data_IF_713700919358
#
_entry.id   IF_713700919358
#
_cell.length_a   1.000
_cell.length_b   1.000
_cell.length_c   1.000
_cell.angle_alpha   90.00
_cell.angle_beta   90.00
_cell.angle_gamma   90.00
#
_symmetry.space_group_name_H-M   'P 1'
#
loop_
_entity.id
_entity.type
_entity.pdbx_description
1 polymer ?
#
# COMPACT_ATOMS: atom_id res chain seq x y z
N UNK A 1 -14.50 3.40 19.47
CA UNK A 1 -13.09 3.14 19.90
C UNK A 1 -13.34 1.55 19.03
N UNK A 2 -12.75 1.13 17.72
CA UNK A 2 -13.10 -0.29 17.31
C UNK A 2 -12.66 -0.95 17.92
N UNK A 3 -13.28 -2.27 18.23
CA UNK A 3 -13.08 -3.40 18.98
C UNK A 3 -12.23 -4.00 18.10
N UNK A 4 -10.68 -4.22 18.41
CA UNK A 4 -9.68 -4.88 17.71
C UNK A 4 -10.04 -6.42 17.48
N UNK A 5 -10.60 -7.35 18.67
CA UNK A 5 -11.24 -8.39 18.35
C UNK A 5 -12.28 -8.73 17.83
N UNK A 6 -13.32 -7.92 17.93
CA UNK A 6 -14.45 -8.11 16.99
C UNK A 6 -13.80 -7.33 15.09
N UNK A 7 -13.30 -6.60 15.27
CA UNK A 7 -12.70 -6.90 13.70
C UNK A 7 -12.17 -7.97 12.96
N UNK A 8 -10.80 -8.54 14.47
CA UNK A 8 -10.30 -9.70 13.59
C UNK A 8 -11.66 -10.82 13.49
N UNK A 9 -12.54 -11.43 14.19
CA UNK A 9 -13.89 -12.18 14.22
C UNK A 9 -14.52 -12.11 12.39
N UNK A 10 -14.32 -10.57 12.50
CA UNK A 10 -15.55 -10.25 10.86
C UNK A 10 -14.94 -10.19 10.02
N UNK A 11 -13.56 -10.13 10.08
CA UNK A 11 -12.38 -10.54 8.92
C UNK A 11 -12.14 -12.16 8.60
N UNK A 12 -12.21 -12.61 9.42
CA UNK A 12 -12.42 -14.09 9.58
C UNK A 12 -13.38 -15.09 9.15
N UNK A 13 -14.34 -14.53 9.55
CA UNK A 13 -15.82 -15.10 9.22
C UNK A 13 -16.11 -14.51 7.66
N UNK A 14 -15.35 -13.61 6.99
CA UNK A 14 -15.52 -13.10 5.58
C UNK A 14 -14.49 -13.54 4.94
N UNK A 15 -13.59 -13.94 5.51
CA UNK A 15 -12.59 -14.90 4.83
C UNK A 15 -13.11 -15.99 4.45
N UNK A 16 -13.54 -16.80 5.47
CA UNK A 16 -13.81 -18.22 5.82
C UNK A 16 -15.07 -18.12 4.85
N UNK A 17 -16.04 -17.73 4.49
CA UNK A 17 -17.37 -17.47 3.75
C UNK A 17 -17.17 -16.59 2.22
N UNK A 18 -16.06 -17.01 1.81
CA UNK A 18 -15.86 -15.84 0.83
C UNK A 18 -16.58 -14.82 0.28
N UNK A 19 -16.84 -14.56 1.52
CA UNK A 19 -17.59 -12.83 1.27
C UNK A 19 -16.99 -12.00 0.86
N UNK A 20 -17.62 -10.84 -0.15
CA UNK A 20 -16.73 -9.80 -0.52
C UNK A 20 -16.08 -9.07 0.62
N UNK A 21 -14.69 -8.37 0.64
CA UNK A 21 -14.42 -7.60 1.41
C UNK A 21 -15.22 -6.19 2.18
N UNK A 22 -15.55 -6.08 3.23
CA UNK A 22 -15.96 -4.50 3.05
C UNK A 22 -15.49 -3.15 2.48
N UNK A 23 -15.86 -2.60 2.19
CA UNK A 23 -15.44 -1.16 1.34
C UNK A 23 -14.38 -0.68 1.87
N UNK A 24 -12.93 -0.83 1.34
CA UNK A 24 -11.82 0.10 1.46
C UNK A 24 -11.40 0.73 0.86
N UNK A 25 -9.92 1.47 1.24
CA UNK A 25 -9.20 2.05 -0.11
C UNK A 25 -8.66 3.13 0.89
N UNK A 26 -8.20 4.38 -0.37
CA UNK A 26 -7.01 4.79 0.39
C UNK A 26 -7.79 5.86 1.57
N UNK A 27 -9.38 6.33 1.08
CA UNK A 27 -9.63 7.30 1.95
C UNK A 27 -10.64 6.67 3.41
N UNK A 28 -11.07 5.53 3.67
CA UNK A 28 -11.06 4.93 4.11
C UNK A 28 -10.20 4.08 5.28
N UNK A 29 -8.93 3.70 4.63
CA UNK A 29 -7.98 2.75 5.74
C UNK A 29 -6.73 3.83 5.83
N UNK A 30 -6.49 4.71 5.35
CA UNK A 30 -5.35 5.47 5.52
C UNK A 30 -6.08 7.17 5.52
N UNK A 31 -6.82 7.62 5.22
CA UNK A 31 -7.36 9.27 5.33
C UNK A 31 -8.44 8.98 6.38
N UNK A 32 -9.40 8.55 6.60
CA UNK A 32 -9.86 9.19 7.71
C UNK A 32 -9.64 8.37 9.11
N UNK A 33 -8.71 7.53 8.96
CA UNK A 33 -8.06 7.45 10.56
C UNK A 33 -7.43 8.52 11.13
N UNK A 34 -6.46 9.13 9.94
CA UNK A 34 -5.58 10.27 10.06
C UNK A 34 -6.01 11.64 10.25
N UNK A 35 -7.38 11.82 9.48
CA UNK A 35 -8.02 13.20 9.96
C UNK A 35 -8.80 12.81 11.39
N UNK A 36 -8.99 11.54 12.42
CA UNK A 36 -9.79 11.27 13.03
C UNK A 36 -8.55 11.95 14.15
N UNK A 37 -6.80 11.54 14.06
CA UNK A 37 -6.21 11.70 14.57
C UNK A 37 -5.23 13.03 14.62
N UNK A 38 -5.74 13.78 13.49
CA UNK A 38 -4.64 16.00 13.10
C UNK A 38 -6.18 16.06 12.50
N UNK A 39 -6.69 15.72 12.03
CA UNK A 39 -7.57 16.34 11.19
C UNK A 39 -8.43 17.91 12.46
N UNK A 40 -8.39 19.37 11.75
CA UNK A 40 -9.51 20.01 12.19
C UNK A 40 -10.94 18.93 12.57
N UNK A 41 -12.02 19.84 13.26
CA UNK A 41 -13.34 19.06 13.47
C UNK A 41 -14.07 19.54 12.86
N UNK A 42 -13.96 20.47 11.93
CA UNK A 42 -14.59 20.82 10.27
C UNK A 42 -14.26 19.55 8.93
N UNK A 43 -12.94 19.45 9.18
CA UNK A 43 -12.54 18.54 8.35
C UNK A 43 -13.16 17.23 8.42
N UNK A 44 -13.06 16.99 10.15
CA UNK A 44 -13.79 15.07 10.25
C UNK A 44 -15.05 15.60 10.50
N UNK A 45 -16.16 16.39 9.80
CA UNK A 45 -17.92 16.45 9.77
C UNK A 45 -17.68 16.91 8.34
N UNK A 46 -16.51 17.18 7.55
CA UNK A 46 -16.76 17.26 6.18
C UNK A 46 -16.34 15.74 5.10
N UNK A 47 -15.39 15.43 5.73
CA UNK A 47 -14.85 14.22 4.94
C UNK A 47 -15.34 12.99 5.60
N UNK A 48 -15.48 12.94 6.95
CA UNK A 48 -15.14 11.22 6.88
C UNK A 48 -16.23 10.40 6.78
N UNK A 49 -17.98 11.06 7.34
CA UNK A 49 -18.78 10.34 6.66
C UNK A 49 -19.58 10.10 5.51
N UNK A 50 -19.06 10.64 4.34
CA UNK A 50 -19.15 10.81 3.22
C UNK A 50 -18.00 10.05 2.75
N UNK A 51 -17.06 9.64 3.33
CA UNK A 51 -15.92 8.63 2.90
C UNK A 51 -16.23 7.13 3.12
N UNK A 52 -16.80 7.43 4.13
CA UNK A 52 -17.06 5.69 4.79
C UNK A 52 -18.41 5.48 4.22
N UNK A 53 -19.61 6.21 3.97
CA UNK A 53 -20.55 5.86 2.99
C UNK A 53 -20.10 5.62 1.45
N UNK A 54 -18.88 5.92 1.16
CA UNK A 54 -18.29 6.10 -0.46
C UNK A 54 -18.65 6.73 -1.58
N UNK A 55 -19.64 8.00 -0.58
CA UNK A 55 -19.67 9.14 -1.51
C UNK A 55 -18.28 10.24 -2.08
N UNK A 56 -17.33 9.78 -1.41
CA UNK A 56 -16.27 10.35 -1.17
C UNK A 56 -14.93 9.49 -2.11
N UNK A 57 -14.79 9.17 -2.78
CA UNK A 57 -13.01 8.17 -3.03
C UNK A 57 -12.09 9.39 -3.03
N UNK A 58 -11.30 8.45 -2.55
CA UNK A 58 -9.90 9.52 -2.63
C UNK A 58 -8.80 8.62 -2.88
N UNK A 59 -7.70 9.77 -3.32
CA UNK A 59 -6.30 9.13 -4.06
C UNK A 59 -5.38 9.99 -3.02
N UNK A 60 -4.03 9.50 -3.17
CA UNK A 60 -2.39 9.71 -2.77
C UNK A 60 -2.38 10.07 -3.31
N UNK A 61 -1.22 11.52 -3.63
CA UNK A 61 -0.30 12.43 -4.14
C UNK A 61 1.19 12.44 -3.26
N UNK A 62 1.24 11.41 -3.25
CA UNK A 62 3.09 11.44 -2.80
C UNK A 62 3.99 11.49 -3.48
N UNK A 63 4.31 10.49 -4.34
CA UNK A 63 5.18 10.15 -4.90
C UNK A 63 5.15 10.66 -6.40
N UNK A 64 6.88 11.62 -6.66
CA UNK A 64 6.92 11.99 -7.46
C UNK A 64 8.07 11.27 -8.72
N UNK A 65 8.47 11.75 -9.95
CA UNK A 65 9.09 10.86 -11.03
C UNK A 65 10.75 10.89 -10.63
N UNK A 66 11.05 11.97 -9.83
CA UNK A 66 12.48 11.45 -8.75
C UNK A 66 12.43 11.57 -7.28
N UNK A 67 10.80 11.23 -6.76
CA UNK A 67 10.60 10.98 -5.48
C UNK A 67 10.25 9.96 -4.96
N UNK A 68 10.40 9.10 -4.95
CA UNK A 68 9.77 7.68 -4.58
C UNK A 68 10.27 7.28 -3.36
N UNK A 69 11.58 6.31 -3.02
CA UNK A 69 11.86 6.06 -1.84
C UNK A 69 12.58 7.30 -0.79
N UNK A 70 12.80 8.45 -1.30
CA UNK A 70 13.40 9.76 -1.01
C UNK A 70 12.06 10.04 -0.87
N UNK A 71 11.17 9.82 -0.66
CA UNK A 71 9.80 11.04 -0.80
C UNK A 71 10.04 12.33 -0.15
N UNK A 72 10.71 12.77 1.06
CA UNK A 72 11.35 14.19 1.71
C UNK A 72 11.91 15.03 0.32
N UNK A 73 12.17 14.04 -0.65
CA UNK A 73 12.87 15.26 -2.39
C UNK A 73 11.73 15.63 -2.28
N UNK A 74 10.41 15.49 -2.21
CA UNK A 74 9.32 16.12 -3.51
C UNK A 74 9.45 17.53 -3.77
N UNK A 75 8.89 17.61 -5.27
CA UNK A 75 9.23 19.25 -5.62
C UNK A 75 7.90 19.88 -5.54
N UNK A 76 6.50 19.22 -6.34
CA UNK A 76 5.37 19.79 -5.78
C UNK A 76 5.89 21.01 -5.30
N UNK A 77 5.33 22.38 -5.74
CA UNK A 77 5.41 23.27 -4.55
C UNK A 77 3.88 23.35 -4.37
N UNK A 78 3.58 24.11 -3.25
CA UNK A 78 2.60 24.91 -2.79
C UNK A 78 2.98 26.35 -2.11
N UNK A 79 2.42 27.37 -2.66
CA UNK A 79 2.52 28.81 -2.32
C UNK A 79 1.12 29.73 -1.79
N UNK A 80 1.51 30.14 -0.69
CA UNK A 80 0.25 30.54 -0.02
C UNK A 80 0.20 31.95 -0.04
N UNK A 81 -0.98 32.12 -1.16
CA UNK A 81 -1.16 33.69 -1.93
C UNK A 81 -2.27 33.99 -1.76
N UNK A 82 -3.01 35.18 -1.33
CA UNK A 82 -4.29 35.85 -0.98
C UNK A 82 -5.87 34.91 -0.48
N UNK A 83 -4.91 33.60 0.88
CA UNK A 83 -5.33 33.29 1.61
C UNK A 83 -5.86 31.75 1.00
N UNK A 84 -5.53 31.59 -0.47
CA UNK A 84 -5.34 30.48 -1.35
C UNK A 84 -3.83 29.67 -1.48
N UNK A 85 -3.91 28.06 -1.49
CA UNK A 85 -2.77 27.32 -1.58
C UNK A 85 -2.61 27.53 -3.18
N UNK A 86 -1.70 27.77 -3.90
CA UNK A 86 -1.68 27.76 -5.25
C UNK A 86 -0.29 26.58 -5.56
N UNK A 87 -0.80 25.37 -6.17
CA UNK A 87 -0.09 24.42 -6.08
C UNK A 87 0.65 24.08 -7.71
N UNK A 88 1.46 23.69 -8.24
CA UNK A 88 2.15 23.30 -8.72
C UNK A 88 3.32 22.08 -9.30
N UNK A 89 3.21 21.36 -9.89
CA UNK A 89 3.90 20.05 -9.79
C UNK A 89 3.46 19.08 -10.54
N UNK A 90 3.61 17.72 -10.96
CA UNK A 90 3.76 16.41 -11.02
C UNK A 90 3.93 15.46 -9.70
N UNK A 91 2.81 14.54 -9.95
CA UNK A 91 2.55 13.17 -9.19
C UNK A 91 2.12 12.07 -9.80
N UNK A 92 2.66 10.88 -9.68
CA UNK A 92 3.15 9.77 -10.55
C UNK A 92 2.59 8.62 -9.26
N UNK A 93 1.77 7.16 -10.20
CA UNK A 93 2.26 6.16 -9.52
C UNK A 93 0.74 6.42 -8.12
N UNK A 94 -0.10 7.11 -8.88
CA UNK A 94 -1.56 8.02 -8.03
C UNK A 94 -2.14 6.76 -8.27
N UNK A 95 -3.18 5.85 -7.61
CA UNK A 95 -3.65 4.74 -7.47
C UNK A 95 -5.48 5.56 -7.75
N UNK A 96 -6.02 5.17 -8.69
CA UNK A 96 -7.29 5.13 -8.89
C UNK A 96 -7.54 7.08 -9.09
N UNK A 97 -6.44 8.13 -9.22
CA UNK A 97 -6.82 9.08 -9.69
C UNK A 97 -8.13 9.56 -10.45
N UNK A 98 -8.13 8.75 -11.59
CA UNK A 98 -9.49 9.18 -12.80
C UNK A 98 -10.29 8.34 -11.91
N UNK A 99 -10.78 8.01 -10.96
CA UNK A 99 -12.01 8.00 -10.30
C UNK A 99 -12.30 8.74 -8.85
N UNK A 100 -11.45 9.18 -7.97
CA UNK A 100 -11.50 10.18 -7.21
C UNK A 100 -11.59 11.73 -7.16
N UNK A 101 -12.97 11.57 -6.19
CA UNK A 101 -13.27 13.47 -5.84
C UNK A 101 -12.14 13.94 -4.91
N UNK A 102 -11.37 13.31 -4.46
CA UNK A 102 -10.53 14.07 -3.55
C UNK A 102 -9.30 13.62 -3.57
N UNK A 103 -7.63 14.24 -3.28
CA UNK A 103 -6.57 13.46 -2.87
C UNK A 103 -6.06 14.48 -1.88
N UNK A 104 -5.27 13.31 -1.03
CA UNK A 104 -4.76 13.78 0.29
C UNK A 104 -2.89 14.30 -0.38
N UNK A 105 -2.27 15.00 -0.62
CA UNK A 105 -1.36 15.22 -1.12
C UNK A 105 -0.44 15.77 -0.05
N UNK A 106 1.16 15.59 -0.49
CA UNK A 106 2.47 16.32 -0.11
C UNK A 106 2.57 16.84 -1.18
N UNK A 107 3.20 18.66 -0.43
CA UNK A 107 4.01 19.68 -1.49
C UNK A 107 4.74 19.94 -0.66
N UNK A 108 5.91 20.92 -1.09
CA UNK A 108 6.89 21.68 -0.47
C UNK A 108 6.68 23.17 -0.73
N UNK A 109 5.99 23.61 0.95
CA UNK A 109 6.07 24.89 1.08
C UNK A 109 6.99 25.27 1.55
N UNK A 110 7.71 25.34 2.06
CA UNK A 110 9.03 25.87 2.90
C UNK A 110 9.93 25.06 1.73
N UNK A 111 11.03 26.11 1.30
CA UNK A 111 11.80 25.78 0.01
C UNK A 111 13.11 26.29 1.35
N UNK A 112 13.94 27.12 1.95
CA UNK A 112 14.74 27.09 2.73
C UNK A 112 14.97 25.95 4.42
N UNK A 113 13.75 25.56 4.56
CA UNK A 113 13.59 24.36 5.72
C UNK A 113 14.22 23.36 5.06
N UNK A 114 14.53 22.69 6.46
CA UNK A 114 15.23 21.35 6.04
C UNK A 114 13.98 20.41 5.37
N UNK A 115 14.77 19.37 4.56
CA UNK A 115 13.94 18.53 4.02
C UNK A 115 12.30 18.04 4.29
N UNK A 116 12.51 17.62 5.70
CA UNK A 116 11.24 16.89 6.37
C UNK A 116 10.41 17.90 6.87
N UNK A 117 11.56 19.26 7.04
CA UNK A 117 10.13 20.57 7.96
C UNK A 117 9.95 21.34 6.60
N UNK A 118 9.82 21.22 5.53
CA UNK A 118 9.16 21.34 4.22
C UNK A 118 8.24 21.44 3.68
N UNK A 119 7.45 20.06 4.27
CA UNK A 119 6.30 19.36 3.42
C UNK A 119 5.26 19.94 4.28
N UNK A 120 3.81 20.05 3.38
CA UNK A 120 2.95 19.89 4.12
C UNK A 120 1.64 19.26 3.83
N UNK A 121 0.32 19.09 4.29
CA UNK A 121 -0.53 17.90 3.91
C UNK A 121 -0.96 18.34 3.38
N UNK A 122 -2.05 18.28 2.80
CA UNK A 122 -3.48 19.42 1.31
C UNK A 122 -4.56 18.31 0.97
N UNK A 123 -5.36 18.85 1.31
CA UNK A 123 -6.81 17.96 0.77
C UNK A 123 -7.28 18.88 -0.49
N UNK A 124 -7.02 17.97 -1.53
CA UNK A 124 -7.20 18.87 -3.13
C UNK A 124 -8.22 18.10 -4.12
N UNK A 125 -9.61 18.37 -3.95
CA UNK A 125 -10.90 18.46 -4.99
C UNK A 125 -9.96 18.72 -6.31
N UNK A 126 -10.03 16.63 -6.30
CA UNK A 126 -10.10 16.91 -8.44
C UNK A 126 -9.78 17.18 -9.29
N UNK A 127 -11.83 17.98 -9.35
CA UNK A 127 -12.00 18.89 -10.00
C UNK A 127 -11.70 20.16 -9.87
N UNK A 128 -10.44 20.59 -9.14
CA UNK A 128 -10.09 22.00 -9.41
C UNK A 128 -9.65 22.36 -10.51
N UNK A 129 -9.97 23.63 -11.34
CA UNK A 129 -9.03 23.82 -12.72
C UNK A 129 -7.66 23.86 -12.54
N UNK A 130 -6.90 23.32 -13.61
CA UNK A 130 -5.71 22.94 -13.34
C UNK A 130 -4.91 21.79 -13.49
N UNK A 131 -5.99 20.84 -12.71
CA UNK A 131 -5.06 19.17 -12.78
C UNK A 131 -5.44 18.03 -13.95
N UNK A 132 -4.44 17.89 -14.45
CA UNK A 132 -4.54 16.97 -15.31
C UNK A 132 -4.17 15.56 -15.03
N UNK A 133 -4.85 14.74 -15.22
CA UNK A 133 -5.19 13.01 -15.24
C UNK A 133 -4.77 12.58 -15.83
N UNK A 134 -3.54 11.87 -16.18
CA UNK A 134 -2.79 10.48 -17.45
C UNK A 134 -2.79 9.03 -16.72
N UNK A 135 -3.62 8.68 -17.06
CA UNK A 135 -3.47 6.83 -16.79
C UNK A 135 -2.36 6.19 -17.75
N UNK A 136 -1.66 5.37 -16.29
CA UNK A 136 -0.79 4.40 -16.60
C UNK A 136 -1.12 3.23 -17.20
N UNK A 137 -0.85 2.60 -17.98
CA UNK A 137 -0.91 0.95 -18.07
C UNK A 137 0.62 0.59 -17.66
N UNK A 138 -0.01 -0.49 -16.32
CA UNK A 138 1.00 -1.01 -16.06
C UNK A 138 1.10 -2.48 -16.88
N UNK A 139 1.86 -3.32 -16.03
CA UNK A 139 2.68 -4.76 -16.83
C UNK A 139 1.73 -5.89 -17.08
N UNK A 140 0.35 -5.20 -16.23
CA UNK A 140 -0.69 -6.32 -15.97
C UNK A 140 -1.84 -5.88 -17.00
N UNK A 141 -1.71 -4.63 -18.11
CA UNK A 141 -2.36 -4.09 -18.74
C UNK A 141 -3.81 -3.26 -18.15
N UNK A 142 -3.31 -2.82 -17.20
CA UNK A 142 -4.93 -2.62 -16.47
C UNK A 142 -4.12 -0.79 -16.10
N UNK A 143 -4.89 -0.03 -16.14
CA UNK A 143 -4.87 1.43 -15.73
C UNK A 143 -5.03 2.14 -14.33
N UNK A 144 -4.68 1.47 -13.82
CA UNK A 144 -4.85 1.45 -11.90
C UNK A 144 -4.01 2.49 -11.35
N UNK A 145 -3.16 2.88 -11.93
CA UNK A 145 -2.18 3.87 -11.74
C UNK A 145 -2.26 5.74 -12.37
N UNK A 146 -2.13 6.25 -11.88
CA UNK A 146 -1.53 7.30 -12.92
C UNK A 146 -0.71 8.67 -12.55
N UNK A 147 -0.04 9.38 -13.56
CA UNK A 147 0.11 10.94 -13.35
C UNK A 147 -0.45 11.91 -12.84
N UNK A 148 -0.36 12.80 -12.05
CA UNK A 148 -1.52 13.85 -11.57
C UNK A 148 -0.52 15.04 -12.19
N UNK A 149 -0.73 16.13 -12.85
CA UNK A 149 -0.20 17.21 -13.04
C UNK A 149 -0.90 18.56 -12.28
N UNK A 150 -0.43 19.43 -11.99
CA UNK A 150 -1.19 20.47 -11.35
C UNK A 150 -0.43 21.72 -11.97
N UNK A 151 -0.82 22.64 -12.76
CA UNK A 151 -0.48 23.96 -12.73
C UNK A 151 -1.74 25.14 -12.24
N UNK A 152 -1.02 25.97 -11.41
CA UNK A 152 -1.91 27.02 -10.78
C UNK A 152 -2.91 26.47 -10.15
N UNK A 153 -2.87 25.38 -9.80
CA UNK A 153 -4.59 24.72 -8.68
C UNK A 153 -4.32 25.69 -7.64
N UNK A 154 -5.71 26.29 -7.86
CA UNK A 154 -5.81 26.78 -6.55
C UNK A 154 -7.00 26.12 -5.19
N UNK A 155 -6.69 26.05 -4.12
CA UNK A 155 -7.34 25.28 -2.93
C UNK A 155 -7.43 26.62 -2.14
N UNK A 156 -8.56 26.79 -1.01
CA UNK A 156 -8.51 27.30 0.54
C UNK A 156 -7.13 26.78 1.02
N UNK A 157 -6.63 28.26 1.83
CA UNK A 157 -6.04 27.44 2.89
C UNK A 157 -6.36 26.62 3.93
N UNK A 158 -7.67 26.82 4.53
CA UNK A 158 -8.08 25.49 5.47
C UNK A 158 -7.89 24.11 4.84
N UNK A 159 -7.61 23.74 3.49
CA UNK A 159 -7.69 22.80 3.52
C UNK A 159 -6.19 21.97 3.53
N UNK A 160 -5.53 22.20 4.36
CA UNK A 160 -4.00 21.81 5.60
C UNK A 160 -4.42 20.98 6.34
N UNK A 161 -3.68 19.64 6.14
CA UNK A 161 -4.30 18.95 7.47
C UNK A 161 -2.79 19.19 8.20
N UNK A 162 -3.19 19.21 9.66
CA UNK A 162 -2.34 19.94 10.37
C UNK A 162 -1.59 21.20 10.29
N UNK A 163 -0.46 21.67 10.45
CA UNK A 163 0.40 22.82 10.69
C UNK A 163 1.49 22.82 9.05
N UNK A 164 1.56 24.17 8.18
CA UNK A 164 2.50 24.23 7.19
C UNK A 164 3.76 23.93 7.53
N UNK A 165 4.50 23.40 7.09
CA UNK A 165 5.98 22.85 7.32
C UNK A 165 5.55 21.25 8.09
N UNK A 166 4.42 20.57 8.53
CA UNK A 166 4.35 19.76 9.53
C UNK A 166 3.76 18.59 8.93
N UNK A 167 3.33 18.46 7.31
CA UNK A 167 2.89 17.50 6.90
C UNK A 167 3.96 16.27 6.38
N UNK A 168 5.09 16.12 6.92
CA UNK A 168 5.72 14.62 6.95
C UNK A 168 5.02 13.85 8.52
N UNK A 169 4.85 14.67 9.39
CA UNK A 169 4.53 13.69 10.16
C UNK A 169 3.37 13.14 10.31
N UNK A 170 2.12 14.56 9.58
CA UNK A 170 0.95 13.85 9.40
C UNK A 170 1.17 12.70 8.16
N UNK A 171 2.01 12.78 7.31
CA UNK A 171 2.30 11.49 6.38
C UNK A 171 2.50 10.29 7.06
N UNK A 172 3.65 10.29 7.75
CA UNK A 172 4.07 9.00 9.21
C UNK A 172 2.61 8.58 9.71
N UNK A 173 2.31 9.34 9.93
CA UNK A 173 0.24 8.73 10.40
C UNK A 173 -0.16 7.97 9.34
N UNK A 174 -0.49 8.21 8.42
CA UNK A 174 -0.93 7.98 7.21
C UNK A 174 -0.96 6.67 6.84
N UNK A 175 0.90 6.49 6.78
CA UNK A 175 1.48 5.49 6.19
C UNK A 175 1.89 4.60 7.69
N UNK A 176 1.73 4.69 8.52
CA UNK A 176 1.37 3.80 9.24
C UNK A 176 0.42 2.72 9.69
N UNK A 177 -1.06 3.42 8.84
CA UNK A 177 -2.04 2.73 8.25
C UNK A 177 -2.22 1.81 7.71
N UNK A 178 -1.39 2.53 6.30
CA UNK A 178 -1.14 1.55 5.01
C UNK A 178 -0.40 0.22 4.99
N UNK A 179 0.61 0.63 6.03
CA UNK A 179 1.29 -1.16 6.51
C UNK A 179 0.51 -1.91 6.74
N UNK A 180 -0.46 -1.53 7.51
CA UNK A 180 -1.51 -2.55 8.07
C UNK A 180 -2.38 -3.70 6.94
N UNK A 181 -2.90 -2.63 5.90
CA UNK A 181 -3.51 -3.26 4.73
C UNK A 181 -2.74 -4.05 3.56
N UNK A 182 -1.32 -3.68 3.24
CA UNK A 182 -0.41 -4.24 2.42
C UNK A 182 -0.16 -5.88 2.54
N UNK A 183 -0.49 -6.33 4.00
CA UNK A 183 -0.24 -7.63 4.38
C UNK A 183 -1.14 -7.95 4.88
N UNK A 184 -2.27 -8.80 4.75
CA UNK A 184 -3.47 -9.40 5.07
C UNK A 184 -3.04 -10.85 5.20
N UNK A 185 -2.71 -11.74 6.49
CA UNK A 185 -2.61 -12.48 6.60
C UNK A 185 -3.48 -14.09 6.20
N UNK A 186 -4.77 -13.59 6.37
CA UNK A 186 -5.95 -14.54 6.06
C UNK A 186 -5.95 -14.01 4.44
N UNK A 187 -6.00 -13.85 3.57
CA UNK A 187 -5.77 -13.45 2.28
C UNK A 187 -4.90 -14.38 2.00
N UNK A 188 -3.75 -14.26 2.39
CA UNK A 188 -2.37 -15.16 2.40
C UNK A 188 -2.68 -16.72 2.39
N UNK A 189 -3.11 -17.14 3.51
CA UNK A 189 -3.75 -18.15 4.16
C UNK A 189 -4.74 -18.47 2.47
N UNK A 190 -5.68 -17.96 2.33
CA UNK A 190 -6.53 -18.25 1.63
C UNK A 190 -6.27 -18.43 0.04
N UNK A 191 -5.22 -17.88 0.02
CA UNK A 191 -4.12 -17.88 -1.70
C UNK A 191 -3.03 -19.18 -0.90
N UNK A 192 -3.11 -19.51 -0.16
CA UNK A 192 -2.27 -20.90 -0.28
C UNK A 192 -3.14 -21.84 -0.68
N UNK A 193 -4.07 -21.65 0.12
CA UNK A 193 -5.44 -23.21 0.44
C UNK A 193 -5.68 -23.04 -1.72
N UNK A 194 -5.89 -22.49 -2.21
CA UNK A 194 -6.22 -21.82 -3.27
C UNK A 194 -5.06 -22.74 -4.51
N UNK A 195 -3.65 -22.37 -3.94
CA UNK A 195 -2.62 -23.18 -4.15
C UNK A 195 -2.54 -24.53 -4.47
N UNK A 196 -2.84 -25.16 -3.23
CA UNK A 196 -3.07 -26.14 -2.87
C UNK A 196 -4.33 -27.31 -3.80
N UNK A 197 -5.38 -26.00 -3.71
CA UNK A 197 -6.61 -26.90 -5.11
C UNK A 197 -6.13 -27.05 -6.11
N UNK A 198 -4.97 -25.98 -6.76
CA UNK A 198 -4.81 -26.11 -8.14
C UNK A 198 -3.63 -27.49 -8.29
N UNK A 199 -2.83 -27.73 -7.29
CA UNK A 199 -1.57 -28.53 -7.05
C UNK A 199 -2.76 -30.36 -7.18
N UNK A 200 -3.76 -30.49 -6.60
CA UNK A 200 -4.55 -31.50 -6.24
C UNK A 200 -4.85 -31.59 -7.79
N UNK A 201 -5.24 -30.59 -8.73
CA UNK A 201 -5.74 -30.38 -10.04
C UNK A 201 -5.40 -30.01 -10.81
N UNK A 202 -4.27 -30.15 -10.93
CA UNK A 202 -3.43 -30.03 -12.18
C UNK A 202 -2.44 -31.13 -12.46
N UNK A 203 -2.23 -31.64 -13.64
CA UNK A 203 -1.16 -32.54 -13.86
C UNK A 203 -0.24 -31.98 -15.44
N UNK A 204 0.94 -32.27 -14.14
CA UNK A 204 1.93 -32.12 -15.55
C UNK A 204 2.58 -33.93 -16.10
N UNK A 205 2.83 -33.90 -17.04
CA UNK A 205 3.48 -36.00 -17.70
C UNK A 205 2.54 -36.50 -17.19
N UNK A 206 1.39 -36.46 -17.12
CA UNK A 206 0.47 -37.71 -16.54
C UNK A 206 0.50 -37.74 -15.32
N UNK A 207 1.24 -36.81 -13.96
CA UNK A 207 1.15 -36.92 -12.92
C UNK A 207 0.58 -35.53 -11.93
N UNK A 208 -0.27 -35.97 -10.99
CA UNK A 208 -0.77 -35.15 -10.23
C UNK A 208 0.52 -34.05 -9.76
N UNK A 209 0.42 -33.01 -10.16
CA UNK A 209 1.17 -31.94 -9.51
C UNK A 209 1.87 -32.15 -7.69
N UNK A 210 0.44 -32.52 -7.14
CA UNK A 210 0.99 -32.25 -5.85
C UNK A 210 1.48 -33.65 -5.65
N UNK A 211 1.33 -34.99 -6.18
CA UNK A 211 2.45 -36.11 -5.68
C UNK A 211 3.78 -35.84 -6.17
N UNK A 212 4.26 -34.79 -7.40
CA UNK A 212 5.48 -34.52 -7.51
C UNK A 212 6.33 -34.14 -6.32
N UNK A 213 7.65 -34.91 -5.51
CA UNK A 213 7.91 -34.53 -4.38
C UNK A 213 8.71 -33.55 -4.56
N UNK A 214 9.44 -32.64 -5.87
CA UNK A 214 10.01 -31.67 -5.69
C UNK A 214 9.02 -30.31 -5.38
N UNK A 215 7.99 -30.31 -6.12
CA UNK A 215 6.82 -29.26 -5.87
C UNK A 215 6.12 -29.19 -4.27
N UNK A 216 6.07 -30.89 -4.12
CA UNK A 216 5.46 -30.99 -2.75
C UNK A 216 6.42 -30.08 -1.67
N UNK A 217 7.69 -30.06 -1.86
CA UNK A 217 9.18 -29.59 -0.64
C UNK A 217 9.24 -28.31 -0.89
N UNK A 218 9.09 -27.96 -1.97
CA UNK A 218 8.01 -26.07 -2.23
C UNK A 218 7.35 -25.59 -1.18
N UNK A 219 6.16 -26.23 -1.89
CA UNK A 219 4.92 -25.80 -1.22
C UNK A 219 4.77 -26.07 0.59
N UNK A 220 5.49 -27.00 1.19
CA UNK A 220 6.12 -27.33 2.46
C UNK A 220 6.57 -26.06 3.14
N UNK A 221 7.85 -25.71 2.27
CA UNK A 221 8.27 -23.86 2.59
C UNK A 221 7.53 -23.28 2.25
N UNK A 222 6.70 -22.74 1.47
CA UNK A 222 6.07 -21.77 1.79
C UNK A 222 5.25 -21.61 2.84
N UNK A 223 4.03 -22.71 2.60
CA UNK A 223 3.13 -23.62 3.77
C UNK A 223 4.12 -23.00 5.28
N UNK A 224 5.14 -23.36 5.26
CA UNK A 224 5.63 -23.30 6.84
C UNK A 224 5.86 -21.47 6.96
N UNK A 225 6.62 -20.75 6.06
CA UNK A 225 6.54 -19.15 6.04
C UNK A 225 5.12 -18.67 5.91
N UNK A 226 3.79 -18.86 5.44
CA UNK A 226 2.56 -18.56 5.76
C UNK A 226 1.91 -18.54 7.09
N UNK A 227 2.36 -20.01 7.50
CA UNK A 227 2.13 -20.42 9.15
C UNK A 227 2.87 -19.07 10.36
N UNK A 228 4.16 -19.38 10.10
CA UNK A 228 4.89 -18.15 10.48
C UNK A 228 4.43 -16.78 10.35
N UNK A 229 4.05 -16.22 9.37
CA UNK A 229 3.72 -15.15 9.02
C UNK A 229 2.39 -14.20 9.60
N UNK A 230 1.20 -15.42 9.54
CA UNK A 230 0.00 -15.69 10.18
C UNK A 230 0.12 -15.64 11.68
N UNK A 231 1.52 -16.47 11.95
CA UNK A 231 1.47 -16.34 13.76
C UNK A 231 2.20 -15.41 14.36
N UNK A 232 3.15 -14.82 13.36
CA UNK A 232 3.71 -13.30 13.80
C UNK A 232 2.50 -12.10 13.59
N UNK A 233 1.45 -11.90 12.66
CA UNK A 233 0.60 -11.04 13.20
C UNK A 233 -0.13 -11.04 14.26
N UNK A 234 -0.51 -12.22 15.17
CA UNK A 234 -1.24 -13.00 16.02
C UNK A 234 -0.17 -12.24 17.36
N UNK A 235 0.74 -12.86 17.07
CA UNK A 235 1.77 -12.14 18.01
C UNK A 235 1.79 -10.41 18.11
N UNK A 236 1.67 -9.87 17.24
CA UNK A 236 1.47 -8.14 17.19
C UNK A 236 0.03 -8.02 18.02
N UNK A 237 -1.04 -8.53 17.17
CA UNK A 237 -2.41 -8.14 17.96
C UNK A 237 -2.25 -8.44 19.68
N UNK A 238 -2.00 -9.32 19.51
CA UNK A 238 -1.56 -10.02 21.25
C UNK A 238 -1.04 -8.92 21.94
N UNK A 239 -0.07 -8.41 21.49
CA UNK A 239 0.92 -7.31 22.49
C UNK A 239 0.75 -5.96 22.48
N UNK A 240 -0.75 -6.16 21.52
CA UNK A 240 -1.19 -4.82 21.19
C UNK A 240 -2.31 -4.98 22.13
N UNK A 241 -3.08 -5.81 22.27
CA UNK A 241 -4.57 -6.13 23.33
C UNK A 241 -3.76 -5.72 24.65
N UNK A 242 -2.46 -6.38 25.02
CA UNK A 242 -2.05 -6.57 26.36
C UNK A 242 -0.74 -5.74 26.78
N UNK A 243 -0.77 -4.23 25.74
CA UNK A 243 -0.41 -2.97 25.85
C UNK A 243 1.14 -3.36 26.11
N UNK A 244 1.93 -4.25 25.48
CA UNK A 244 3.04 -5.24 25.48
C UNK A 244 4.00 -4.45 24.21
N UNK A 245 5.14 -3.90 24.90
CA UNK A 245 5.40 -2.81 23.78
C UNK A 245 6.67 -3.45 23.02
N UNK A 246 7.12 -5.00 23.39
CA UNK A 246 8.29 -5.78 23.25
C UNK A 246 8.06 -6.39 21.68
N UNK A 247 7.10 -6.36 20.74
CA UNK A 247 6.63 -6.44 19.18
C UNK A 247 7.04 -6.04 18.45
N UNK A 248 7.71 -4.93 18.48
CA UNK A 248 8.27 -3.52 17.51
C UNK A 248 8.66 -4.25 16.10
N UNK A 249 9.54 -5.16 16.43
CA UNK A 249 10.16 -5.67 15.26
C UNK A 249 9.19 -6.66 14.48
N UNK A 250 8.59 -7.72 15.39
CA UNK A 250 7.68 -8.28 14.47
C UNK A 250 6.47 -7.37 14.02
N UNK A 251 6.00 -6.19 14.48
CA UNK A 251 5.66 -5.41 13.69
C UNK A 251 5.93 -4.41 12.14
N UNK A 252 7.18 -4.51 12.34
CA UNK A 252 8.08 -3.67 11.02
C UNK A 252 8.23 -4.61 10.18
N UNK A 253 8.53 -6.15 10.46
CA UNK A 253 8.57 -7.12 9.27
C UNK A 253 7.43 -7.33 8.65
N UNK A 254 6.27 -7.29 8.91
CA UNK A 254 4.90 -7.65 8.25
C UNK A 254 5.15 -7.46 6.71
N UNK A 255 5.09 -5.86 6.73
CA UNK A 255 5.10 -5.23 5.12
C UNK A 255 6.41 -6.57 4.19
N UNK A 256 7.68 -5.95 4.55
CA UNK A 256 8.15 -6.82 3.71
C UNK A 256 7.86 -8.26 3.70
N UNK A 257 8.04 -9.31 4.92
CA UNK A 257 7.69 -10.94 4.41
C UNK A 257 6.35 -10.78 3.93
N UNK A 258 5.34 -10.28 4.27
CA UNK A 258 3.70 -10.37 3.45
C UNK A 258 3.78 -9.79 2.32
N UNK A 259 4.99 -9.09 1.64
CA UNK A 259 4.80 -8.86 -0.11
C UNK A 259 5.70 -9.54 -0.83
N UNK A 260 6.94 -9.85 -0.19
CA UNK A 260 7.72 -10.72 -1.00
C UNK A 260 7.14 -12.14 -0.58
N UNK A 261 6.60 -12.88 0.28
CA UNK A 261 6.15 -14.55 0.54
C UNK A 261 4.71 -14.32 -0.53
N UNK A 262 4.23 -13.28 -0.75
CA UNK A 262 3.19 -13.26 -2.01
C UNK A 262 3.16 -13.34 -3.44
N UNK A 263 4.24 -12.55 -3.45
CA UNK A 263 5.34 -13.08 -4.76
C UNK A 263 5.40 -14.09 -5.11
N UNK A 264 6.41 -14.73 -4.33
CA UNK A 264 6.89 -16.16 -4.10
C UNK A 264 5.66 -17.25 -4.51
N UNK A 265 4.81 -17.12 -3.31
CA UNK A 265 3.78 -18.22 -3.66
C UNK A 265 3.06 -17.90 -5.27
N UNK A 266 2.75 -17.16 -5.46
CA UNK A 266 1.89 -16.52 -6.91
C UNK A 266 3.51 -17.35 -7.93
N UNK A 267 4.69 -16.56 -7.62
CA UNK A 267 5.53 -17.33 -8.80
C UNK A 267 5.86 -18.75 -8.63
N UNK A 268 5.41 -19.90 -7.67
CA UNK A 268 5.16 -20.94 -7.27
C UNK A 268 3.61 -21.77 -8.25
N UNK A 269 2.57 -20.72 -8.31
CA UNK A 269 1.74 -21.14 -8.74
C UNK A 269 1.15 -21.16 -10.90
N UNK A 270 2.43 -20.09 -11.05
CA UNK A 270 3.35 -20.19 -12.33
C UNK A 270 3.81 -21.14 -12.68
N UNK A 271 4.73 -21.61 -11.72
CA UNK A 271 5.97 -22.88 -11.93
C UNK A 271 4.63 -24.33 -12.27
N UNK A 272 3.91 -24.54 -11.37
CA UNK A 272 3.39 -25.51 -11.13
C UNK A 272 2.05 -25.90 -12.41
N UNK A 273 1.92 -24.62 -12.74
CA UNK A 273 0.90 -24.97 -14.08
C UNK A 273 1.74 -25.27 -15.64
N UNK A 274 3.27 -25.30 -15.21
CA UNK A 274 4.36 -25.15 -16.88
C UNK A 274 3.65 -23.68 -17.72
N UNK A 275 3.52 -24.51 -19.13
CA UNK A 275 3.68 -23.57 -20.26
C UNK A 275 2.28 -22.87 -19.80
N UNK A 276 1.24 -23.44 -19.55
CA UNK A 276 -0.53 -22.86 -18.89
C UNK A 276 0.24 -21.88 -18.08
N UNK A 277 1.24 -21.58 -17.27
CA UNK A 277 1.66 -20.03 -16.32
C UNK A 277 1.73 -19.23 -17.42
N UNK A 278 2.32 -19.36 -18.63
CA UNK A 278 2.62 -18.11 -20.00
C UNK A 278 1.45 -17.61 -19.80
N UNK A 279 0.16 -18.25 -20.61
CA UNK A 279 -0.68 -17.87 -20.99
C UNK A 279 -1.29 -16.52 -20.51
N UNK A 280 -1.81 -15.55 -21.48
CA UNK A 280 -3.03 -14.64 -20.11
C UNK A 280 -4.18 -14.14 -21.08
N UNK A 281 -4.58 -13.07 -21.20
CA UNK A 281 -5.94 -12.54 -21.63
C UNK A 281 -6.42 -13.00 -22.78
N UNK A 282 -7.78 -13.56 -22.56
CA UNK A 282 -8.03 -14.28 -23.42
C UNK A 282 -7.95 -15.62 -23.98
N UNK A 283 -7.02 -16.11 -23.59
CA UNK A 283 -6.22 -17.75 -24.08
C UNK A 283 -7.15 -18.49 -23.76
N UNK A 284 -8.03 -19.63 -24.55
CA UNK A 284 -9.15 -20.64 -24.06
C UNK A 284 -8.72 -21.60 -22.81
N UNK A 285 -7.55 -21.56 -22.48
CA UNK A 285 -6.82 -22.93 -21.58
C UNK A 285 -6.43 -22.14 -20.47
N UNK A 286 -6.30 -20.79 -20.37
CA UNK A 286 -6.01 -19.93 -19.54
C UNK A 286 -6.75 -19.95 -18.06
N UNK A 287 -5.97 -20.67 -16.68
CA UNK A 287 -6.57 -20.77 -15.27
C UNK A 287 -6.50 -19.94 -14.12
N UNK A 288 -8.09 -19.93 -14.16
CA UNK A 288 -8.06 -19.11 -12.87
C UNK A 288 -8.37 -17.85 -13.59
N UNK A 289 -8.90 -17.38 -14.65
CA UNK A 289 -8.90 -16.37 -15.38
C UNK A 289 -7.95 -15.60 -15.39
N UNK A 290 -6.58 -16.23 -15.48
CA UNK A 290 -5.24 -15.15 -14.95
C UNK A 290 -4.95 -14.79 -13.93
N UNK A 291 -5.96 -14.78 -12.53
CA UNK A 291 -5.30 -14.31 -11.57
C UNK A 291 -3.67 -14.49 -10.68
N UNK A 292 -3.47 -15.61 -11.57
CA UNK A 292 -2.45 -15.86 -10.56
C UNK A 292 -0.80 -15.30 -11.27
N UNK A 293 -1.11 -15.26 -12.62
CA UNK A 293 -0.24 -13.88 -13.44
C UNK A 293 -0.46 -12.55 -13.44
N UNK A 294 -1.52 -12.42 -13.44
CA UNK A 294 -1.73 -10.99 -12.71
C UNK A 294 -1.55 -10.40 -11.19
N UNK A 295 -2.07 -11.45 -10.40
CA UNK A 295 -1.39 -11.10 -9.08
C UNK A 295 0.68 -11.25 -8.99
N UNK A 296 1.14 -12.23 -9.61
CA UNK A 296 2.63 -12.16 -10.03
C UNK A 296 3.09 -11.00 -10.14
N UNK A 297 2.68 -10.48 -11.18
CA UNK A 297 3.32 -9.66 -11.91
C UNK A 297 2.44 -7.95 -11.01
N UNK A 298 1.18 -8.14 -10.57
CA UNK A 298 0.58 -7.01 -9.98
C UNK A 298 1.57 -6.94 -8.29
N UNK A 299 2.24 -8.15 -7.70
CA UNK A 299 2.95 -7.94 -5.92
C UNK A 299 4.39 -7.42 -6.20
N UNK A 300 4.76 -7.43 -7.56
CA UNK A 300 5.85 -6.93 -7.89
C UNK A 300 6.14 -5.24 -7.56
N UNK A 301 4.74 -4.60 -7.97
CA UNK A 301 4.75 -3.45 -7.59
C UNK A 301 4.13 -3.24 -6.07
N UNK A 302 3.74 -4.33 -5.66
CA UNK A 302 3.84 -4.13 -3.85
C UNK A 302 5.11 -4.16 -3.38
N UNK A 303 6.04 -4.72 -3.68
CA UNK A 303 7.72 -5.21 -3.18
C UNK A 303 8.10 -3.61 -3.20
N UNK A 304 7.57 -3.34 -4.05
CA UNK A 304 8.09 -1.29 -4.12
C UNK A 304 7.79 -0.44 -3.21
N UNK A 305 6.29 -0.73 -3.80
CA UNK A 305 5.33 0.50 -2.98
C UNK A 305 5.42 0.22 -1.67
N UNK A 306 4.62 1.57 -0.80
CA UNK A 306 4.81 1.65 0.34
C UNK A 306 5.76 1.20 1.13
N UNK A 307 7.04 2.06 0.56
CA UNK A 307 8.44 1.54 1.11
C UNK A 307 8.93 0.14 0.69
N UNK A 308 9.73 0.49 -0.32
CA UNK A 308 10.51 -0.75 -1.62
C UNK A 308 11.31 -1.69 -0.25
N UNK A 309 11.46 -2.94 -0.23
CA UNK A 309 11.72 -4.04 0.82
C UNK A 309 13.58 -3.57 1.50
N UNK A 310 13.89 -3.00 0.15
CA UNK A 310 15.54 -2.48 0.94
C UNK A 310 15.25 -0.90 1.94
N UNK A 311 14.23 0.08 1.61
CA UNK A 311 13.92 0.72 2.72
C UNK A 311 13.68 0.21 3.97
N UNK A 312 12.99 -1.06 3.48
CA UNK A 312 11.69 -1.39 5.01
C UNK A 312 13.09 -1.80 6.22
N UNK A 313 14.01 -3.00 4.39
CA UNK A 313 15.55 -3.48 5.74
C UNK A 313 16.02 -1.92 6.54
N UNK A 314 16.10 -1.18 6.10
CA UNK A 314 16.86 -0.37 6.37
C UNK A 314 16.16 0.28 7.95
N UNK A 315 14.73 0.74 7.82
CA UNK A 315 13.88 0.83 8.47
C UNK A 315 13.95 -0.04 10.06
N UNK A 316 14.02 -1.66 9.45
CA UNK A 316 14.49 -2.56 10.77
C UNK A 316 15.81 -2.53 10.99
N UNK A 317 16.04 -2.45 10.38
CA UNK A 317 18.15 -2.11 11.12
C UNK A 317 18.55 -1.04 11.71
N UNK A 318 17.71 -0.10 11.57
CA UNK A 318 18.27 1.21 12.10
C UNK A 318 17.29 1.34 13.17
N UNK A 319 15.90 1.34 13.05
CA UNK A 319 14.79 0.92 13.91
C UNK A 319 14.42 0.16 14.79
N UNK A 320 14.54 -0.59 14.66
CA UNK A 320 14.63 -1.91 15.32
C UNK A 320 15.35 -2.44 15.65
N UNK A 321 16.14 -2.51 15.12
CA UNK A 321 17.63 -3.45 15.51
C UNK A 321 18.56 -2.16 16.48
N UNK A 322 18.31 -1.29 16.21
CA UNK A 322 19.75 -0.20 16.49
C UNK A 322 20.83 0.18 16.19
N UNK A 323 21.04 -0.53 14.65
CA UNK A 323 22.26 -0.53 13.89
C UNK A 323 22.84 0.73 13.32
N UNK A 324 24.04 1.32 13.55
CA UNK A 324 24.21 2.38 12.90
C UNK A 324 23.35 2.75 11.42
N UNK A 325 23.28 4.36 11.46
CA UNK A 325 22.91 4.26 9.83
C UNK A 325 23.51 4.54 8.93
N UNK A 326 23.36 4.23 7.59
CA UNK A 326 24.24 4.34 6.26
C UNK A 326 25.15 5.49 6.21
N UNK A 327 26.62 5.84 5.98
CA UNK A 327 27.42 6.64 5.73
C UNK A 327 26.41 7.52 4.83
N UNK A 328 26.92 8.94 5.75
CA UNK A 328 26.30 9.83 4.25
C UNK A 328 27.27 9.92 3.56
N UNK A 329 27.22 9.84 2.00
CA UNK A 329 27.75 9.93 0.99
C UNK A 329 28.48 11.38 1.07
N UNK A 330 29.66 11.76 1.45
CA UNK A 330 30.05 13.34 1.52
C UNK A 330 30.38 13.58 0.03
N UNK A 331 28.99 15.04 -0.68
CA UNK A 331 29.30 15.25 -1.52
C UNK A 331 30.61 15.67 -1.72
N UNK A 332 31.42 15.54 -2.90
CA UNK A 332 33.05 15.95 -2.55
C UNK A 332 32.57 17.48 -3.18
N UNK A 333 33.88 18.29 -2.06
CA UNK A 333 33.53 19.65 -2.42
C UNK A 333 33.89 20.02 -4.14
#
# INVERSE_FOLDING_TARGET
>A
KTDIIKNRIIAEEFAKNNTPPPMGGQGIDMLVPTLLELGTEDQKKEYIEPTLHGDIIWCQGYSEPNAGSDLASLQTKAELIDGNWVINGQKIWTSTAQYSQMMFCLVRTEHDAPKHAGISYLLIPMDTPGIEIRPLVDMTLNAGFNEVFFTDVTIPENNIVGKRGEGWSVANATLSHERGSLSNPNAMMNRLNALIERMKNETINGQKVIDNPVYRDKLMKIQGKVIAFQSNSLRVLSAKLNKNQDVKIAGMIQKYVGTELRHELEGFAIDIMGELGTLYQNSPNLRDGGSWQIAYMYFLGLIIGGGTSQIQKNIISERGLGMPKEPKVQQGA
#
